data_IF_450227160976
#
_entry.id   IF_450227160976
#
_cell.length_a   1.000
_cell.length_b   1.000
_cell.length_c   1.000
_cell.angle_alpha   90.00
_cell.angle_beta   90.00
_cell.angle_gamma   90.00
#
_symmetry.space_group_name_H-M   'P 1'
#
loop_
_entity.id
_entity.type
_entity.pdbx_description
1 polymer ?
#
# COMPACT_ATOMS: atom_id res chain seq x y z
N UNK A 1 7.88 -14.80 -7.53
CA UNK A 1 7.24 -13.57 -8.04
C UNK A 1 6.02 -13.53 -7.29
N UNK A 2 5.97 -12.70 -6.57
CA UNK A 2 4.61 -12.47 -5.78
C UNK A 2 3.97 -12.03 -6.59
N UNK A 3 2.17 -12.51 -5.96
CA UNK A 3 1.16 -12.71 -6.75
C UNK A 3 0.71 -11.45 -6.53
N UNK A 4 -0.36 -10.65 -7.31
CA UNK A 4 -1.36 -10.07 -6.76
C UNK A 4 -2.00 -9.05 -5.83
N UNK A 5 -2.13 -10.34 -4.99
CA UNK A 5 -3.14 -10.72 -3.86
C UNK A 5 -1.00 -10.39 -2.66
N UNK A 6 -0.37 -11.07 -2.66
CA UNK A 6 0.35 -11.17 -1.75
C UNK A 6 1.07 -9.66 -2.15
N UNK A 7 1.07 -9.23 -3.03
CA UNK A 7 1.11 -7.52 -3.04
C UNK A 7 0.97 -7.17 -2.06
N UNK A 8 -0.63 -6.73 -2.32
CA UNK A 8 -1.75 -6.26 -1.64
C UNK A 8 -1.79 -6.84 0.21
N UNK A 9 -1.81 -7.55 0.23
CA UNK A 9 -1.50 -7.80 1.45
C UNK A 9 0.15 -7.17 2.21
N UNK A 10 1.12 -7.45 1.40
CA UNK A 10 2.28 -6.82 2.21
C UNK A 10 1.76 -4.72 2.06
N UNK A 11 1.34 -4.54 1.25
CA UNK A 11 0.84 -3.20 1.28
C UNK A 11 -0.14 -2.74 2.93
N UNK A 12 -0.73 -3.82 2.91
CA UNK A 12 -2.03 -3.86 3.90
C UNK A 12 -1.25 -3.75 5.54
N UNK A 13 -0.13 -4.93 5.23
CA UNK A 13 0.27 -5.11 6.54
C UNK A 13 1.31 -3.48 6.98
N UNK A 14 1.81 -3.27 5.90
CA UNK A 14 2.87 -2.20 6.04
C UNK A 14 2.21 -0.93 6.65
N UNK A 15 0.63 -0.39 6.08
CA UNK A 15 -0.28 0.02 6.43
C UNK A 15 -0.72 0.32 8.00
N UNK A 16 -1.60 -0.86 8.17
CA UNK A 16 -1.88 -1.24 9.33
C UNK A 16 0.02 -1.56 10.49
N UNK A 17 0.72 -0.65 10.22
CA UNK A 17 2.03 -1.02 10.99
C UNK A 17 1.91 -2.95 11.42
N UNK A 18 1.11 -3.72 11.20
CA UNK A 18 1.21 -5.11 11.30
C UNK A 18 2.62 -5.77 11.57
N UNK A 19 3.78 -5.66 10.51
CA UNK A 19 4.93 -5.40 10.82
C UNK A 19 6.00 -4.89 11.48
N UNK A 20 5.29 -3.69 12.52
CA UNK A 20 6.14 -3.18 13.52
C UNK A 20 5.68 -3.94 15.03
N UNK A 21 5.54 -5.26 14.68
CA UNK A 21 4.71 -6.20 16.39
C UNK A 21 5.93 -6.45 17.28
N UNK A 22 7.06 -5.85 16.94
CA UNK A 22 8.43 -5.71 17.88
C UNK A 22 8.20 -4.58 18.79
N UNK A 23 7.38 -3.75 18.44
CA UNK A 23 7.57 -2.52 19.04
C UNK A 23 6.24 -2.08 20.20
N UNK A 24 6.66 -1.95 21.44
CA UNK A 24 5.80 -1.96 22.82
C UNK A 24 5.72 -0.62 23.92
N UNK A 25 4.78 -0.11 22.79
CA UNK A 25 4.48 1.66 23.54
C UNK A 25 3.63 2.09 22.74
N UNK A 26 2.63 3.46 23.39
CA UNK A 26 2.05 3.82 23.22
C UNK A 26 1.08 2.94 21.57
N UNK A 27 0.89 3.58 20.56
CA UNK A 27 -0.20 2.91 19.30
C UNK A 27 -0.27 1.95 19.17
N UNK A 28 1.40 1.36 19.14
CA UNK A 28 1.53 0.25 18.74
C UNK A 28 1.24 -1.18 20.44
N UNK A 29 1.09 -0.70 21.32
CA UNK A 29 0.07 -1.59 21.95
C UNK A 29 -1.34 -1.89 21.84
N UNK A 30 -1.86 -1.20 21.42
CA UNK A 30 -3.37 -1.79 20.70
C UNK A 30 -3.54 -2.47 19.26
N UNK A 31 -2.36 -1.81 18.87
CA UNK A 31 -1.90 -2.58 16.73
C UNK A 31 -1.73 -3.71 17.23
N UNK A 32 -0.53 -4.36 18.64
CA UNK A 32 -0.51 -5.78 18.99
C UNK A 32 -1.66 -6.56 19.65
N UNK A 33 -2.45 -5.61 20.52
CA UNK A 33 -3.32 -6.36 21.22
C UNK A 33 -4.25 -7.02 19.89
N UNK A 34 -4.53 -5.90 18.96
CA UNK A 34 -5.90 -6.54 17.74
C UNK A 34 -4.89 -7.29 16.58
N UNK A 35 -3.72 -7.48 16.78
CA UNK A 35 -2.57 -8.35 15.81
C UNK A 35 -3.51 -9.18 15.04
N UNK A 36 -4.55 -10.43 15.75
CA UNK A 36 -4.98 -11.21 14.93
C UNK A 36 -5.73 -11.30 14.58
N UNK A 37 -6.99 -9.82 15.17
CA UNK A 37 -8.03 -9.69 14.20
C UNK A 37 -7.12 -8.57 12.90
N UNK A 38 -5.91 -8.10 12.72
CA UNK A 38 -6.07 -7.46 11.61
C UNK A 38 -5.39 -8.40 10.46
N UNK A 39 -4.62 -9.55 11.22
CA UNK A 39 -3.72 -10.52 10.29
C UNK A 39 -5.13 -11.63 9.60
N UNK A 40 -6.05 -11.78 10.26
CA UNK A 40 -7.32 -12.41 10.11
C UNK A 40 -7.99 -12.34 8.67
N UNK A 41 -8.25 -10.37 9.01
CA UNK A 41 -8.64 -9.51 7.85
C UNK A 41 -7.46 -9.34 6.78
N UNK A 42 -6.75 -9.21 6.35
CA UNK A 42 -5.55 -8.89 5.56
C UNK A 42 -5.30 -10.32 4.79
N UNK A 43 -5.58 -11.77 5.86
CA UNK A 43 -5.03 -13.04 5.18
C UNK A 43 -6.48 -14.15 4.55
N UNK A 44 -7.48 -13.72 5.72
CA UNK A 44 -8.67 -14.43 5.57
C UNK A 44 -10.28 -13.82 4.96
N UNK A 45 -10.51 -12.41 5.60
CA UNK A 45 -11.70 -12.19 5.22
C UNK A 45 -11.81 -11.41 3.86
N UNK A 46 -10.82 -10.44 3.67
CA UNK A 46 -10.23 -9.72 2.39
C UNK A 46 -10.62 -10.90 1.94
N UNK A 47 -9.44 -11.94 1.16
CA UNK A 47 -9.76 -12.81 0.15
C UNK A 47 -11.28 -13.14 0.09
N UNK A 48 -11.81 -13.67 1.48
CA UNK A 48 -13.27 -14.13 1.19
C UNK A 48 -14.09 -12.71 0.56
N UNK A 49 -14.20 -11.87 0.95
CA UNK A 49 -14.51 -10.70 0.55
C UNK A 49 -14.87 -10.61 -0.77
N UNK A 50 -13.58 -10.84 -1.61
CA UNK A 50 -13.24 -10.56 -3.55
C UNK A 50 -13.66 -11.44 -3.67
N UNK A 51 -13.95 -13.39 -3.11
CA UNK A 51 -14.37 -14.33 -3.46
C UNK A 51 -15.52 -14.44 -3.77
N UNK A 52 -16.60 -13.74 -2.56
CA UNK A 52 -17.84 -13.50 -2.21
C UNK A 52 -18.52 -12.79 -3.44
N UNK A 53 -17.87 -11.77 -4.12
CA UNK A 53 -18.43 -10.65 -4.44
C UNK A 53 -18.13 -10.65 -5.94
N UNK A 54 -16.93 -11.30 -6.42
CA UNK A 54 -16.89 -12.30 -7.80
C UNK A 54 -18.09 -13.22 -8.07
N UNK A 55 -18.31 -14.43 -6.91
CA UNK A 55 -19.24 -15.30 -6.90
C UNK A 55 -20.92 -15.07 -7.51
N UNK A 56 -20.72 -13.76 -6.44
CA UNK A 56 -22.18 -13.06 -6.59
C UNK A 56 -22.90 -12.70 -8.06
N UNK A 57 -22.24 -12.35 -8.72
CA UNK A 57 -21.72 -11.66 -10.24
C UNK A 57 -22.50 -13.45 -11.24
N UNK A 58 -22.95 -13.72 -10.67
CA UNK A 58 -23.62 -15.49 -11.31
C UNK A 58 -24.15 -15.00 -12.57
N UNK A 59 -25.04 -13.70 -13.09
CA UNK A 59 -25.29 -13.51 -14.41
C UNK A 59 -24.33 -13.38 -15.25
N UNK A 60 -23.13 -12.45 -15.14
CA UNK A 60 -21.87 -12.53 -15.88
C UNK A 60 -20.98 -13.99 -15.85
N UNK A 61 -21.11 -14.54 -14.70
CA UNK A 61 -21.01 -15.80 -15.06
C UNK A 61 -21.43 -16.79 -16.15
N UNK A 62 -22.81 -17.03 -15.43
CA UNK A 62 -23.47 -17.89 -17.07
C UNK A 62 -23.52 -17.75 -18.25
N UNK A 63 -23.66 -16.35 -18.38
CA UNK A 63 -23.06 -15.65 -19.91
C UNK A 63 -21.72 -15.89 -20.23
N UNK A 64 -21.26 -16.37 -19.78
CA UNK A 64 -19.96 -16.54 -20.08
C UNK A 64 -19.04 -18.13 -20.15
N UNK A 65 -19.98 -18.55 -19.17
CA UNK A 65 -19.70 -20.42 -19.45
C UNK A 65 -20.32 -20.81 -20.73
N UNK A 66 -21.47 -20.15 -20.84
CA UNK A 66 -22.22 -19.99 -22.15
C UNK A 66 -21.04 -19.76 -23.19
N UNK A 67 -20.59 -18.36 -23.58
CA UNK A 67 -19.31 -18.05 -24.44
C UNK A 67 -18.47 -19.39 -24.08
N UNK A 68 -17.69 -19.66 -23.42
CA UNK A 68 -16.98 -20.55 -23.48
C UNK A 68 -17.36 -21.98 -23.91
N UNK A 69 -18.16 -22.34 -23.66
CA UNK A 69 -18.85 -24.07 -23.71
C UNK A 69 -19.72 -23.34 -25.84
N UNK A 70 -19.66 -22.54 -26.19
CA UNK A 70 -20.43 -21.76 -27.60
C UNK A 70 -18.64 -22.36 -28.22
N UNK A 71 -17.78 -21.54 -27.45
CA UNK A 71 -16.61 -21.55 -27.83
C UNK A 71 -16.22 -23.44 -28.23
N UNK A 72 -16.16 -23.68 -26.96
CA UNK A 72 -15.41 -25.06 -27.28
C UNK A 72 -16.38 -25.75 -28.62
N UNK A 73 -17.96 -25.66 -28.68
CA UNK A 73 -18.41 -26.27 -29.88
C UNK A 73 -18.09 -25.71 -31.43
N UNK A 74 -18.04 -24.29 -31.34
CA UNK A 74 -17.23 -24.02 -32.43
C UNK A 74 -16.04 -24.69 -32.77
N UNK A 75 -15.08 -24.70 -32.19
CA UNK A 75 -13.42 -25.46 -31.80
C UNK A 75 -13.66 -26.83 -32.36
N UNK A 76 -14.59 -27.40 -31.80
CA UNK A 76 -15.13 -29.04 -32.17
C UNK A 76 -15.08 -29.31 -33.46
N UNK A 77 -16.79 -28.28 -33.91
CA UNK A 77 -16.99 -28.23 -35.43
C UNK A 77 -16.15 -28.18 -35.97
N UNK A 78 -14.99 -27.18 -35.87
CA UNK A 78 -13.77 -26.95 -36.95
C UNK A 78 -13.17 -28.11 -37.28
N UNK A 79 -12.86 -28.90 -35.81
CA UNK A 79 -11.76 -30.19 -35.82
C UNK A 79 -13.11 -31.32 -37.08
N UNK A 80 -14.16 -31.41 -36.70
CA UNK A 80 -14.97 -32.35 -37.52
C UNK A 80 -15.16 -32.67 -38.95
N UNK A 81 -14.19 -31.03 -39.47
CA UNK A 81 -14.42 -31.01 -41.04
C UNK A 81 -12.63 -30.55 -41.07
N UNK A 82 -11.95 -30.84 -40.23
CA UNK A 82 -10.51 -31.23 -40.11
C UNK A 82 -9.60 -29.20 -40.77
N UNK A 83 -10.80 -28.15 -39.98
CA UNK A 83 -10.43 -26.85 -40.40
C UNK A 83 -10.29 -26.21 -39.19
N UNK A 84 -9.43 -25.27 -39.09
CA UNK A 84 -9.33 -24.46 -37.41
C UNK A 84 -10.17 -23.61 -37.93
N UNK A 85 -11.45 -23.49 -37.24
CA UNK A 85 -12.48 -21.98 -36.88
C UNK A 85 -12.01 -20.93 -36.25
N UNK A 86 -11.53 -20.94 -35.53
CA UNK A 86 -10.75 -20.15 -34.14
C UNK A 86 -9.40 -19.66 -34.41
N UNK A 87 -8.89 -18.57 -33.75
CA UNK A 87 -7.54 -17.96 -33.93
C UNK A 87 -7.13 -18.19 -32.18
N UNK A 88 -5.86 -18.05 -31.91
CA UNK A 88 -4.95 -18.18 -30.52
C UNK A 88 -6.32 -16.97 -29.69
N UNK A 89 -7.11 -15.92 -30.38
CA UNK A 89 -7.63 -14.62 -29.58
C UNK A 89 -9.39 -15.10 -29.94
N UNK A 90 -9.43 -16.39 -30.07
CA UNK A 90 -11.18 -16.64 -30.36
C UNK A 90 -11.55 -16.11 -31.82
N UNK A 91 -10.93 -14.91 -32.63
CA UNK A 91 -11.51 -14.57 -34.02
C UNK A 91 -11.58 -15.77 -34.89
N UNK A 92 -13.20 -15.97 -35.22
CA UNK A 92 -13.33 -16.50 -36.71
C UNK A 92 -12.13 -16.53 -37.80
N UNK A 93 -11.31 -17.51 -38.29
CA UNK A 93 -10.15 -17.54 -39.39
C UNK A 93 -11.11 -17.36 -40.84
N UNK A 94 -11.98 -17.90 -40.55
CA UNK A 94 -13.03 -18.29 -41.97
C UNK A 94 -14.04 -17.76 -42.27
N UNK A 95 -14.15 -16.53 -42.53
CA UNK A 95 -15.43 -15.67 -43.38
C UNK A 95 -16.53 -16.51 -43.74
N UNK A 96 -16.18 -17.75 -44.30
CA UNK A 96 -17.40 -18.38 -45.21
C UNK A 96 -18.39 -19.18 -44.25
N UNK A 97 -17.95 -19.33 -42.87
CA UNK A 97 -19.12 -19.90 -41.80
C UNK A 97 -19.69 -18.95 -40.44
N UNK A 98 -19.17 -17.92 -41.11
CA UNK A 98 -19.94 -17.02 -40.35
C UNK A 98 -21.44 -17.13 -40.29
N UNK A 99 -22.16 -17.19 -41.17
CA UNK A 99 -23.75 -17.43 -41.34
C UNK A 99 -24.24 -18.77 -40.12
N UNK A 100 -23.15 -19.73 -40.17
CA UNK A 100 -23.89 -20.62 -39.24
C UNK A 100 -24.51 -20.35 -38.22
N UNK A 101 -25.34 -21.16 -37.76
CA UNK A 101 -26.35 -20.57 -36.45
C UNK A 101 -25.07 -20.61 -35.02
N UNK A 102 -24.45 -21.58 -35.69
CA UNK A 102 -23.47 -21.69 -33.85
C UNK A 102 -22.31 -21.03 -33.83
N UNK A 103 -21.51 -20.31 -34.87
CA UNK A 103 -20.92 -19.20 -34.91
C UNK A 103 -21.55 -17.66 -34.49
N UNK A 104 -22.84 -17.69 -35.42
CA UNK A 104 -23.53 -16.52 -35.13
C UNK A 104 -23.99 -16.56 -33.08
N UNK A 105 -23.96 -17.63 -32.80
CA UNK A 105 -24.32 -17.37 -31.86
C UNK A 105 -23.35 -16.96 -30.80
N UNK A 106 -22.36 -17.30 -31.19
CA UNK A 106 -20.31 -17.60 -30.42
C UNK A 106 -20.21 -16.19 -31.02
N UNK A 107 -20.45 -15.39 -31.64
CA UNK A 107 -20.30 -14.08 -32.41
C UNK A 107 -21.07 -13.25 -31.31
N UNK A 108 -22.53 -13.27 -31.18
CA UNK A 108 -22.77 -12.51 -30.65
C UNK A 108 -23.29 -12.63 -29.33
N UNK A 109 -22.96 -13.43 -28.58
CA UNK A 109 -22.47 -14.04 -27.03
C UNK A 109 -20.89 -13.13 -26.85
N UNK A 110 -20.09 -12.84 -27.64
CA UNK A 110 -18.75 -12.52 -27.59
C UNK A 110 -19.35 -11.19 -28.01
N UNK A 111 -19.83 -10.39 -28.88
CA UNK A 111 -19.94 -8.73 -28.98
C UNK A 111 -20.92 -8.17 -27.99
N UNK A 112 -21.98 -9.10 -26.97
CA UNK A 112 -22.60 -8.74 -25.96
C UNK A 112 -21.77 -8.54 -24.76
N UNK A 113 -21.03 -9.45 -24.64
CA UNK A 113 -20.48 -9.67 -23.24
C UNK A 113 -18.83 -8.99 -23.25
N UNK A 114 -18.07 -9.15 -24.51
CA UNK A 114 -16.57 -9.21 -24.79
C UNK A 114 -15.90 -10.33 -24.51
N UNK A 115 -14.33 -10.64 -24.36
CA UNK A 115 -13.77 -12.04 -24.19
C UNK A 115 -13.90 -11.64 -22.95
N UNK A 116 -14.38 -12.55 -21.71
CA UNK A 116 -14.59 -12.51 -20.72
C UNK A 116 -12.95 -12.71 -20.05
N UNK A 117 -12.44 -11.78 -19.29
CA UNK A 117 -11.33 -12.45 -18.25
C UNK A 117 -11.61 -13.14 -17.43
N UNK A 118 -10.41 -14.59 -17.31
CA UNK A 118 -11.59 -15.64 -16.58
C UNK A 118 -11.68 -15.41 -14.93
N UNK A 119 -11.96 -15.91 -14.10
CA UNK A 119 -12.24 -15.41 -12.87
C UNK A 119 -10.66 -14.80 -12.14
N UNK A 120 -9.27 -16.08 -12.57
CA UNK A 120 -8.80 -15.52 -11.45
C UNK A 120 -8.05 -14.67 -12.29
N UNK A 121 -8.02 -13.88 -13.78
CA UNK A 121 -7.33 -12.50 -13.85
C UNK A 121 -8.16 -11.68 -13.76
N UNK A 122 -9.75 -11.66 -13.28
CA UNK A 122 -10.36 -10.68 -12.68
C UNK A 122 -9.93 -10.47 -10.74
N UNK A 123 -9.70 -11.14 -10.43
CA UNK A 123 -9.27 -11.43 -8.75
C UNK A 123 -8.03 -11.00 -9.38
N UNK A 124 -7.10 -11.00 -9.94
CA UNK A 124 -6.30 -10.54 -10.16
C UNK A 124 -6.05 -8.87 -10.17
N UNK A 125 -6.82 -8.55 -11.50
CA UNK A 125 -7.60 -7.08 -11.51
C UNK A 125 -7.68 -6.42 -10.56
N UNK A 126 -8.25 -7.33 -9.51
CA UNK A 126 -8.82 -6.30 -8.44
C UNK A 126 -8.02 -6.20 -7.02
N UNK A 127 -6.98 -7.00 -7.18
CA UNK A 127 -6.16 -7.05 -6.30
C UNK A 127 -5.19 -5.34 -6.60
N UNK A 128 -4.75 -5.80 -7.99
CA UNK A 128 -3.77 -4.82 -8.88
C UNK A 128 -4.35 -3.22 -8.73
N UNK A 129 -5.49 -3.17 -8.53
CA UNK A 129 -6.51 -1.91 -8.21
C UNK A 129 -6.33 -1.27 -7.24
N UNK A 130 -6.80 -2.50 -6.06
CA UNK A 130 -6.71 -2.35 -4.84
C UNK A 130 -4.99 -1.67 -4.19
N UNK A 131 -4.09 -2.29 -4.80
CA UNK A 131 -2.83 -1.92 -4.45
C UNK A 131 -2.32 -0.63 -5.16
N UNK A 132 -2.47 -0.19 -6.51
CA UNK A 132 -2.57 0.48 -7.18
C UNK A 132 -3.38 1.85 -6.68
N UNK A 133 -4.44 1.85 -5.81
CA UNK A 133 -5.20 3.10 -5.51
C UNK A 133 -4.18 3.19 -3.89
N UNK A 134 -4.44 1.95 -2.95
CA UNK A 134 -3.58 2.07 -2.41
C UNK A 134 -2.23 3.03 -1.46
N UNK A 135 -1.49 2.31 -2.90
CA UNK A 135 0.26 3.00 -3.23
C UNK A 135 0.28 4.14 -3.48
N UNK A 136 -0.87 4.51 -4.16
CA UNK A 136 -0.66 5.80 -4.89
C UNK A 136 -0.91 6.69 -3.57
N UNK A 137 -1.55 7.01 -2.54
CA UNK A 137 -1.63 8.07 -1.91
C UNK A 137 -1.12 7.68 -0.50
N UNK A 138 -0.88 6.78 -0.32
CA UNK A 138 0.18 6.46 0.90
C UNK A 138 1.55 6.35 0.51
N UNK A 139 1.74 6.96 1.53
CA UNK A 139 3.51 7.77 1.66
C UNK A 139 4.02 7.70 2.90
N UNK A 140 5.16 6.87 3.56
CA UNK A 140 5.71 6.73 5.00
C UNK A 140 4.86 6.67 6.45
N UNK A 141 3.43 6.67 5.79
CA UNK A 141 2.79 6.74 7.21
C UNK A 141 1.51 7.61 6.74
N UNK A 142 1.71 8.89 5.74
CA UNK A 142 0.40 9.42 5.70
C UNK A 142 -0.31 9.61 4.27
N UNK A 143 -1.15 9.36 4.46
CA UNK A 143 -1.95 10.01 3.24
C UNK A 143 -1.82 11.20 2.53
N UNK A 144 -1.36 11.41 1.24
CA UNK A 144 -1.01 12.51 0.60
C UNK A 144 -2.06 12.46 -0.68
N UNK A 145 -2.51 13.62 -0.52
CA UNK A 145 -3.24 13.82 -1.73
C UNK A 145 -2.29 14.09 -2.77
N UNK A 146 -2.37 13.12 -4.41
CA UNK A 146 -1.83 13.42 -5.46
C UNK A 146 -2.29 14.35 -6.58
N UNK A 147 -1.36 15.02 -7.09
CA UNK A 147 -2.23 15.87 -7.68
C UNK A 147 -1.62 14.89 -9.54
N UNK A 148 -2.83 15.10 -10.18
CA UNK A 148 -2.88 14.45 -11.14
C UNK A 148 -2.72 14.77 -12.41
N UNK A 149 -1.97 14.42 -13.09
CA UNK A 149 -1.14 14.59 -14.49
C UNK A 149 -1.65 13.92 -15.14
N UNK A 150 -2.88 14.84 -16.28
CA UNK A 150 -3.20 14.17 -17.36
C UNK A 150 -3.03 15.01 -18.40
N UNK A 151 -3.42 14.47 -19.51
CA UNK A 151 -2.99 15.28 -21.42
C UNK A 151 -3.76 16.22 -21.42
N UNK A 152 -4.77 16.50 -20.76
CA UNK A 152 -5.69 17.79 -20.64
C UNK A 152 -6.68 18.38 -20.37
N UNK A 153 -6.86 18.04 -19.09
CA UNK A 153 -6.54 18.83 -17.76
C UNK A 153 -6.08 18.29 -16.50
N UNK A 154 -5.42 18.96 -15.56
CA UNK A 154 -4.38 18.75 -15.07
C UNK A 154 -4.87 18.93 -13.29
N UNK A 155 -6.25 19.13 -12.93
CA UNK A 155 -6.63 19.20 -11.32
C UNK A 155 -8.08 19.16 -11.64
N UNK A 156 -8.67 18.33 -10.80
CA UNK A 156 -10.20 18.59 -10.47
C UNK A 156 -10.45 18.87 -8.85
N UNK A 157 -11.14 19.95 -8.60
CA UNK A 157 -11.06 20.25 -7.87
C UNK A 157 -12.72 20.13 -7.34
N UNK A 158 -12.92 19.55 -6.01
CA UNK A 158 -14.32 19.05 -5.41
C UNK A 158 -14.67 21.08 -5.39
N UNK A 159 -16.12 21.29 -6.42
CA UNK A 159 -16.12 22.51 -5.72
C UNK A 159 -17.95 22.30 -5.70
N UNK A 160 -18.71 23.05 -5.18
CA UNK A 160 -19.78 22.76 -4.80
C UNK A 160 -21.27 23.74 -5.14
N UNK A 161 -20.31 24.77 -5.85
CA UNK A 161 -21.26 25.86 -6.14
C UNK A 161 -20.84 27.05 -5.22
N UNK A 162 -20.21 27.60 -4.57
CA UNK A 162 -19.81 28.75 -3.81
C UNK A 162 -18.99 29.64 -4.41
N UNK A 163 -19.76 31.09 -4.47
CA UNK A 163 -19.18 32.15 -5.07
C UNK A 163 -17.46 32.74 -4.82
N UNK A 164 -17.10 31.96 -3.93
CA UNK A 164 -15.63 31.77 -3.62
C UNK A 164 -14.75 30.70 -2.87
N UNK A 165 -14.29 30.03 -3.90
CA UNK A 165 -13.93 28.25 -3.34
C UNK A 165 -11.97 28.44 -3.29
N UNK A 166 -11.54 28.61 -2.13
CA UNK A 166 -10.32 28.28 -1.73
C UNK A 166 -9.98 27.18 -1.81
N UNK A 167 -8.54 27.29 -2.72
CA UNK A 167 -8.48 24.99 -2.47
C UNK A 167 -6.60 24.86 -2.41
N UNK A 168 -6.29 24.36 -1.29
CA UNK A 168 -4.63 24.16 -1.04
C UNK A 168 -4.57 22.60 -1.16
N UNK A 169 -3.47 21.76 -1.44
CA UNK A 169 -3.42 20.11 -1.02
C UNK A 169 -3.66 19.75 -0.06
N UNK A 170 -3.36 20.48 1.29
CA UNK A 170 -3.33 20.09 2.77
C UNK A 170 -3.86 20.80 3.71
N UNK A 171 -5.29 21.34 3.01
CA UNK A 171 -6.30 21.58 3.33
C UNK A 171 -6.75 20.88 4.66
N UNK A 172 -7.31 19.78 4.37
CA UNK A 172 -8.03 18.87 5.46
C UNK A 172 -6.74 18.03 6.00
N UNK A 173 -5.56 18.34 6.13
CA UNK A 173 -4.61 18.15 6.85
C UNK A 173 -3.43 18.69 8.28
N UNK A 174 -3.87 17.69 9.44
CA UNK A 174 -3.20 18.47 10.62
C UNK A 174 -1.09 18.69 10.48
N UNK A 175 -0.72 19.52 10.08
CA UNK A 175 0.90 19.30 10.37
C UNK A 175 1.20 18.81 11.67
N UNK A 176 2.11 17.65 11.89
CA UNK A 176 2.66 17.16 12.93
C UNK A 176 4.13 16.97 12.84
N UNK A 177 5.04 17.91 13.80
CA UNK A 177 6.16 18.28 13.61
C UNK A 177 6.83 17.01 14.88
N UNK A 178 7.66 16.04 14.49
CA UNK A 178 8.36 15.01 15.14
C UNK A 178 9.07 15.53 16.68
N UNK A 179 9.18 16.38 16.75
CA UNK A 179 9.98 17.36 17.90
C UNK A 179 9.19 17.74 18.88
N UNK A 180 7.89 17.42 19.07
CA UNK A 180 7.07 17.83 20.10
C UNK A 180 6.90 16.96 21.28
N UNK A 181 7.08 15.43 20.71
CA UNK A 181 6.84 14.45 21.62
C UNK A 181 7.51 13.23 21.77
N UNK A 182 8.82 13.70 22.31
CA UNK A 182 10.00 13.29 22.88
C UNK A 182 9.93 12.36 24.10
N UNK A 183 9.43 10.80 23.69
CA UNK A 183 9.10 9.84 24.18
C UNK A 183 10.14 8.61 24.38
N UNK A 184 10.10 7.66 25.28
CA UNK A 184 10.40 5.98 25.56
C UNK A 184 10.30 5.25 24.51
N UNK A 185 11.08 4.92 23.80
CA UNK A 185 11.11 4.08 22.42
C UNK A 185 11.11 2.76 23.00
N UNK A 186 10.42 1.64 23.04
CA UNK A 186 10.62 0.25 23.15
C UNK A 186 10.23 -0.66 22.52
N UNK A 187 11.05 -1.49 22.12
CA UNK A 187 10.82 -2.96 21.30
C UNK A 187 11.15 -4.29 21.72
N UNK A 188 10.67 -5.10 21.48
CA UNK A 188 10.99 -6.62 22.11
C UNK A 188 11.66 -7.31 21.23
N UNK A 189 12.60 -8.31 21.43
CA UNK A 189 13.65 -9.19 20.47
C UNK A 189 13.95 -10.29 21.06
N UNK A 190 13.52 -11.51 20.96
CA UNK A 190 13.88 -12.44 21.28
C UNK A 190 13.45 -12.97 22.84
N UNK A 191 12.41 -12.23 23.99
CA UNK A 191 12.30 -12.34 24.94
C UNK A 191 13.03 -11.21 25.54
N UNK A 192 13.64 -10.56 25.30
CA UNK A 192 14.29 -9.22 25.53
C UNK A 192 13.58 -8.01 25.53
N UNK A 193 13.71 -7.29 26.39
CA UNK A 193 12.95 -5.75 26.26
C UNK A 193 13.88 -4.53 25.82
N UNK A 194 13.91 -3.47 24.75
CA UNK A 194 15.07 -2.58 24.46
C UNK A 194 14.14 -1.77 24.91
N UNK A 195 15.05 -0.51 25.88
CA UNK A 195 14.34 0.97 25.41
C UNK A 195 15.46 1.85 25.62
N UNK A 196 15.28 2.57 24.21
CA UNK A 196 15.56 3.87 23.81
C UNK A 196 14.74 4.97 24.90
N UNK A 197 16.05 5.78 26.02
CA UNK A 197 15.45 6.60 26.66
C UNK A 197 15.98 8.11 26.44
N UNK A 198 15.43 9.14 26.22
CA UNK A 198 15.81 9.87 25.96
C UNK A 198 16.10 10.98 26.91
N UNK A 199 16.94 11.30 27.38
CA UNK A 199 17.18 12.48 28.64
C UNK A 199 16.94 13.74 28.18
N UNK A 200 16.48 14.50 28.65
CA UNK A 200 15.88 15.86 28.28
C UNK A 200 17.34 16.84 29.34
N UNK A 201 18.57 16.82 28.43
CA UNK A 201 19.63 17.72 28.44
C UNK A 201 19.37 19.34 28.40
N UNK A 202 18.96 19.67 28.90
CA UNK A 202 18.63 21.37 28.58
C UNK A 202 18.40 22.20 27.72
N UNK A 203 16.97 22.29 27.15
CA UNK A 203 16.97 23.25 26.13
C UNK A 203 17.78 24.88 26.54
N UNK A 204 19.13 24.58 26.56
CA UNK A 204 19.55 26.60 26.55
C UNK A 204 18.35 27.37 25.92
N UNK A 205 17.61 28.34 26.74
CA UNK A 205 16.91 29.19 26.24
C UNK A 205 16.98 30.41 25.72
N UNK A 206 18.38 30.17 24.82
CA UNK A 206 18.22 30.94 23.78
C UNK A 206 18.33 30.78 22.28
N UNK A 207 17.45 31.70 21.66
CA UNK A 207 17.25 31.34 20.46
C UNK A 207 18.57 31.66 19.52
N UNK A 208 19.09 31.29 18.95
CA UNK A 208 20.36 31.36 18.47
C UNK A 208 20.19 30.16 17.50
N UNK A 209 19.52 30.47 16.25
CA UNK A 209 19.31 29.89 14.99
C UNK A 209 20.35 29.40 14.65
N UNK A 210 20.85 28.07 14.79
CA UNK A 210 22.64 27.72 14.36
C UNK A 210 22.92 26.47 14.33
N UNK A 211 22.83 25.46 15.18
CA UNK A 211 23.07 24.35 15.14
C UNK A 211 22.09 23.22 14.70
N UNK A 212 22.47 22.43 14.01
CA UNK A 212 21.84 21.51 13.26
C UNK A 212 22.46 20.13 14.88
N UNK A 213 21.07 19.31 15.47
CA UNK A 213 21.27 18.60 16.73
C UNK A 213 21.35 17.12 16.44
N UNK A 214 21.47 15.87 16.91
CA UNK A 214 21.64 14.76 16.32
C UNK A 214 21.24 14.09 17.49
N UNK A 215 20.37 12.82 17.26
CA UNK A 215 20.40 12.15 18.19
C UNK A 215 21.50 11.52 18.83
N UNK A 216 22.20 11.27 19.60
CA UNK A 216 23.49 10.46 20.35
C UNK A 216 23.09 9.51 21.42
N UNK A 217 23.59 8.64 21.00
CA UNK A 217 23.39 7.29 21.87
C UNK A 217 24.65 7.33 23.04
N UNK A 218 24.32 7.10 24.11
CA UNK A 218 25.35 7.71 25.46
C UNK A 218 25.35 5.97 25.67
N UNK A 219 26.33 5.23 24.62
CA UNK A 219 26.80 3.62 24.19
C UNK A 219 26.99 3.24 25.89
N UNK A 220 28.11 4.19 26.52
CA UNK A 220 28.88 3.52 27.96
C UNK A 220 27.78 3.66 29.12
N UNK A 221 26.79 4.33 29.02
CA UNK A 221 25.56 4.58 29.90
C UNK A 221 24.52 3.20 29.79
N UNK A 222 24.71 2.38 29.08
CA UNK A 222 23.79 1.08 28.34
C UNK A 222 24.17 0.16 29.82
N UNK A 223 22.66 0.02 30.08
CA UNK A 223 21.96 -0.63 32.27
C UNK A 223 21.26 -1.88 31.02
N UNK A 224 21.65 -3.04 31.65
CA UNK A 224 21.13 -4.49 31.64
C UNK A 224 20.42 -4.91 33.17
N UNK A 225 19.24 -5.22 32.82
CA UNK A 225 18.46 -5.05 34.43
C UNK A 225 18.44 -6.90 33.95
N UNK A 226 19.18 -7.85 34.85
CA UNK A 226 18.64 -9.02 34.65
C UNK A 226 17.52 -10.17 35.04
N UNK A 227 16.90 -9.19 36.03
CA UNK A 227 15.74 -10.25 36.23
C UNK A 227 14.26 -9.70 35.47
N UNK A 228 14.39 -8.64 34.43
CA UNK A 228 13.43 -8.23 33.49
C UNK A 228 13.91 -8.61 32.26
N UNK A 229 14.94 -8.91 32.20
CA UNK A 229 15.57 -8.96 30.68
C UNK A 229 15.19 -7.31 30.34
N UNK A 230 15.88 -6.52 30.53
CA UNK A 230 15.70 -5.15 30.22
C UNK A 230 17.15 -4.13 29.82
N UNK A 231 16.83 -4.13 28.65
CA UNK A 231 17.99 -3.25 28.58
C UNK A 231 17.37 -1.67 28.43
N UNK A 232 18.38 -0.78 28.82
CA UNK A 232 18.03 0.68 28.97
C UNK A 232 19.46 1.55 28.07
N UNK A 233 19.27 1.82 27.05
CA UNK A 233 20.05 2.68 25.98
C UNK A 233 19.63 4.19 26.24
N UNK A 234 20.76 5.06 27.09
CA UNK A 234 20.16 6.54 27.00
C UNK A 234 20.16 7.20 25.54
N UNK A 235 19.65 8.02 25.60
CA UNK A 235 19.56 9.43 24.35
C UNK A 235 20.19 10.81 24.49
N UNK A 236 20.62 11.35 23.73
CA UNK A 236 20.64 12.60 24.08
C UNK A 236 20.05 13.52 22.53
N UNK A 237 19.49 14.84 22.70
CA UNK A 237 19.28 15.44 21.35
C UNK A 237 19.78 16.88 21.64
N UNK A 238 21.18 16.27 21.34
CA UNK A 238 22.33 17.67 20.98
C UNK A 238 22.83 18.21 20.06
N UNK A 239 23.30 19.12 19.93
CA UNK A 239 24.71 19.73 18.54
C UNK A 239 25.80 18.88 18.86
N UNK A 240 26.51 18.05 17.66
CA UNK A 240 27.74 17.63 18.00
C UNK A 240 28.78 18.35 18.42
N UNK A 241 29.76 17.81 19.62
CA UNK A 241 31.07 18.37 20.00
C UNK A 241 32.02 18.18 18.62
N UNK A 242 32.82 19.17 19.12
CA UNK A 242 34.38 19.47 18.08
C UNK A 242 34.99 18.10 17.92
N UNK A 243 34.75 17.08 18.74
CA UNK A 243 35.67 15.85 19.03
C UNK A 243 34.41 14.92 17.59
N UNK A 244 33.04 15.01 18.33
CA UNK A 244 31.97 14.51 17.60
C UNK A 244 32.26 15.00 15.85
N UNK A 245 32.37 15.94 15.70
CA UNK A 245 32.80 17.25 14.18
C UNK A 245 33.84 15.99 13.64
N UNK A 246 34.80 16.33 13.67
CA UNK A 246 36.09 15.40 13.24
C UNK A 246 35.54 13.80 13.40
N UNK A 247 34.85 13.12 14.17
CA UNK A 247 34.55 11.82 13.95
C UNK A 247 33.52 11.37 12.87
N UNK A 248 32.11 12.74 12.81
CA UNK A 248 31.45 12.02 11.91
C UNK A 248 31.21 13.48 11.13
N UNK A 249 32.21 13.46 10.13
CA UNK A 249 32.18 14.49 9.22
C UNK A 249 31.50 14.56 7.92
N UNK A 250 30.62 15.36 7.49
CA UNK A 250 30.40 15.00 5.77
C UNK A 250 28.75 14.87 5.84
N UNK A 251 28.33 14.23 4.55
CA UNK A 251 26.62 14.11 4.19
C UNK A 251 26.12 12.79 5.50
N UNK A 252 24.95 12.65 5.65
CA UNK A 252 24.23 11.18 6.33
C UNK A 252 25.01 11.54 8.33
N UNK A 253 25.63 12.36 8.50
CA UNK A 253 26.14 12.29 10.24
C UNK A 253 25.48 11.83 11.17
N UNK A 254 24.09 11.35 11.18
CA UNK A 254 22.95 10.89 11.61
C UNK A 254 23.75 9.31 11.88
N UNK A 255 23.17 8.75 10.56
CA UNK A 255 23.94 7.52 10.31
C UNK A 255 25.16 7.01 10.57
N UNK A 256 26.10 7.45 10.61
CA UNK A 256 27.79 7.53 11.26
C UNK A 256 27.60 7.57 12.65
N UNK A 257 26.61 8.16 13.38
CA UNK A 257 26.77 7.87 14.55
C UNK A 257 26.04 6.68 15.43
N UNK A 258 25.26 6.30 14.25
CA UNK A 258 24.53 5.19 15.08
C UNK A 258 25.61 3.54 14.40
N UNK A 259 26.27 3.93 13.11
CA UNK A 259 27.29 3.00 13.15
C UNK A 259 28.55 2.98 14.46
N UNK A 260 28.77 4.04 14.57
CA UNK A 260 29.64 3.77 15.27
C UNK A 260 29.13 3.32 16.89
N UNK A 261 28.12 3.74 16.78
CA UNK A 261 27.43 3.39 18.79
C UNK A 261 26.93 2.13 18.64
N UNK A 262 27.03 1.48 17.89
CA UNK A 262 26.14 0.11 17.85
C UNK A 262 27.17 -0.81 18.65
N UNK A 263 28.36 -0.91 18.07
CA UNK A 263 29.58 -1.94 18.73
C UNK A 263 29.92 -1.35 20.05
N UNK A 264 29.58 -0.60 20.09
CA UNK A 264 29.93 0.29 21.57
C UNK A 264 28.97 -0.06 22.22
N UNK A 265 27.72 0.02 22.43
CA UNK A 265 26.88 -0.39 22.81
C UNK A 265 26.91 -2.05 23.30
N UNK A 266 27.04 -2.66 22.07
CA UNK A 266 27.15 -4.72 22.40
C UNK A 266 28.67 -4.40 22.52
N UNK A 267 29.70 -3.94 23.34
CA UNK A 267 30.92 -4.22 24.25
C UNK A 267 30.45 -4.05 25.37
N UNK A 268 29.62 -2.89 25.73
CA UNK A 268 29.22 -2.97 27.09
C UNK A 268 28.08 -4.15 27.38
N UNK A 269 27.56 -4.76 26.39
CA UNK A 269 26.84 -5.92 26.81
C UNK A 269 27.57 -7.65 27.11
N UNK A 270 28.76 -7.41 26.54
CA UNK A 270 29.95 -8.66 26.47
C UNK A 270 29.69 -10.07 27.18
N UNK A 271 28.95 -9.35 28.98
CA UNK A 271 28.92 -10.30 29.97
C UNK A 271 27.71 -10.97 29.98
N UNK A 272 26.69 -10.86 28.90
CA UNK A 272 25.16 -11.31 29.03
C UNK A 272 25.26 -12.05 27.50
N UNK A 273 25.50 -12.99 26.76
CA UNK A 273 25.28 -13.79 25.94
C UNK A 273 23.99 -13.95 25.31
N UNK A 274 23.02 -14.09 26.15
CA UNK A 274 22.13 -13.94 26.23
C UNK A 274 20.53 -12.81 25.41
N UNK A 275 21.27 -12.25 25.69
CA UNK A 275 20.85 -10.36 25.01
C UNK A 275 21.73 -10.11 24.04
N UNK A 276 23.20 -10.53 23.95
CA UNK A 276 23.39 -10.27 22.56
C UNK A 276 23.24 -10.85 21.97
N UNK A 277 22.42 -12.32 21.26
CA UNK A 277 22.02 -13.31 20.61
C UNK A 277 20.50 -12.44 19.62
N UNK A 278 19.73 -11.33 20.82
CA UNK A 278 18.75 -11.01 20.53
C UNK A 278 18.94 -9.80 20.02
N UNK A 279 19.91 -8.62 20.28
CA UNK A 279 19.96 -7.73 19.21
C UNK A 279 21.28 -7.77 18.31
N UNK A 280 21.68 -8.95 18.24
CA UNK A 280 22.61 -9.58 16.48
C UNK A 280 21.75 -10.12 16.19
N UNK A 281 20.75 -10.53 16.09
CA UNK A 281 19.62 -11.23 15.60
C UNK A 281 19.21 -10.54 13.83
N UNK A 282 19.77 -10.89 12.54
CA UNK A 282 19.29 -10.41 11.51
C UNK A 282 18.67 -10.81 10.71
N UNK A 283 17.83 -9.64 10.47
CA UNK A 283 16.82 -9.27 9.49
C UNK A 283 17.35 -8.70 8.46
N UNK A 284 17.19 -9.65 7.08
CA UNK A 284 17.19 -8.47 5.92
C UNK A 284 18.50 -8.15 5.96
N UNK A 285 19.77 -9.05 6.46
CA UNK A 285 21.22 -8.46 6.46
C UNK A 285 21.66 -7.26 7.45
N UNK A 286 20.48 -6.79 8.10
CA UNK A 286 20.75 -5.65 9.39
C UNK A 286 20.67 -6.04 10.52
N UNK A 287 21.46 -6.27 11.64
CA UNK A 287 21.22 -6.43 13.02
C UNK A 287 19.75 -5.30 13.58
N UNK A 288 18.99 -6.70 14.62
CA UNK A 288 17.92 -5.84 15.19
C UNK A 288 18.11 -4.47 15.94
N UNK A 289 19.43 -4.22 16.82
CA UNK A 289 19.57 -3.08 17.18
C UNK A 289 19.92 -1.97 16.06
N UNK A 290 20.84 -1.99 15.09
CA UNK A 290 20.52 -1.06 14.09
C UNK A 290 19.42 -0.88 13.35
N UNK A 291 18.57 -1.98 13.19
CA UNK A 291 17.32 -1.36 12.54
C UNK A 291 16.20 -0.38 13.28
N UNK A 292 16.58 -0.71 14.65
CA UNK A 292 15.43 -0.07 15.82
C UNK A 292 16.60 1.18 15.91
N UNK A 293 17.69 1.53 16.12
CA UNK A 293 18.81 3.10 15.77
C UNK A 293 18.00 3.74 14.46
N UNK A 294 17.84 3.32 13.86
CA UNK A 294 17.34 4.06 12.71
C UNK A 294 15.91 4.41 12.65
N UNK A 295 15.08 3.60 13.05
CA UNK A 295 14.11 3.60 13.28
C UNK A 295 13.67 4.62 14.12
N UNK A 296 13.83 4.46 15.25
CA UNK A 296 13.59 5.68 16.22
C UNK A 296 14.00 7.31 15.82
N UNK A 297 15.50 6.86 15.53
CA UNK A 297 15.54 8.30 14.51
C UNK A 297 15.28 9.17 13.51
N UNK A 298 14.57 8.30 12.46
CA UNK A 298 14.02 8.77 11.47
C UNK A 298 12.82 8.81 11.83
N UNK A 299 12.49 8.63 12.76
CA UNK A 299 10.80 8.41 13.57
C UNK A 299 10.67 9.89 13.91
N UNK A 300 11.86 10.45 15.09
CA UNK A 300 11.54 11.65 15.60
C UNK A 300 11.86 12.63 14.54
N UNK A 301 12.63 12.65 13.79
CA UNK A 301 13.16 13.53 12.42
C UNK A 301 12.03 13.50 11.45
N UNK A 302 11.07 13.20 11.73
CA UNK A 302 10.19 12.77 10.64
C UNK A 302 9.14 13.64 10.59
N UNK A 303 8.22 14.72 9.50
CA UNK A 303 7.07 15.78 9.53
C UNK A 303 5.99 14.45 9.46
N UNK A 304 4.66 14.85 9.51
CA UNK A 304 3.72 13.87 9.42
C UNK A 304 2.43 14.36 9.10
N UNK A 305 1.35 14.20 7.98
CA UNK A 305 0.49 14.51 7.68
C UNK A 305 -0.55 13.93 8.38
N UNK A 306 -1.43 14.24 9.26
CA UNK A 306 -2.90 13.69 9.65
C UNK A 306 -4.08 14.43 9.14
N UNK A 307 -4.67 13.60 7.80
CA UNK A 307 -6.38 14.00 8.06
C UNK A 307 -7.52 14.06 8.98
N UNK A 308 -7.66 14.97 9.06
CA UNK A 308 -9.12 15.52 10.14
C UNK A 308 -10.34 14.28 9.63
N UNK A 309 -10.54 14.33 8.30
CA UNK A 309 -11.38 13.14 7.76
C UNK A 309 -10.71 12.09 6.55
N UNK A 310 -10.07 10.95 6.70
CA UNK A 310 -9.22 9.87 6.05
C UNK A 310 -10.57 8.97 5.36
N UNK A 311 -11.55 9.29 6.06
CA UNK A 311 -12.50 8.33 5.67
C UNK A 311 -13.06 9.31 4.08
N UNK A 312 -13.59 10.12 4.24
CA UNK A 312 -14.09 11.00 3.17
C UNK A 312 -12.77 11.19 2.15
N UNK A 313 -11.79 11.75 2.64
CA UNK A 313 -10.54 11.77 1.47
C UNK A 313 -10.52 10.31 0.95
N UNK A 314 -10.41 9.39 1.13
CA UNK A 314 -10.74 8.50 0.48
C UNK A 314 -11.43 7.65 -0.46
N UNK A 315 -12.48 7.77 -0.19
CA UNK A 315 -13.99 7.67 -0.53
C UNK A 315 -14.12 8.45 -1.56
N UNK A 316 -13.63 10.31 -1.74
CA UNK A 316 -13.82 10.97 -2.90
C UNK A 316 -12.49 10.12 -3.56
N UNK A 317 -11.32 9.68 -3.55
CA UNK A 317 -10.16 9.48 -4.26
C UNK A 317 -10.60 8.61 -4.65
N UNK A 318 -11.32 7.33 -4.19
CA UNK A 318 -11.55 6.05 -4.84
C UNK A 318 -12.75 6.32 -5.78
N UNK A 319 -13.98 7.00 -5.82
CA UNK A 319 -14.95 7.21 -6.64
C UNK A 319 -14.13 7.87 -8.04
N UNK A 320 -13.26 8.50 -7.96
CA UNK A 320 -12.57 9.27 -9.19
C UNK A 320 -11.55 7.82 -9.88
N UNK A 321 -10.57 7.61 -8.83
CA UNK A 321 -10.07 6.54 -9.40
C UNK A 321 -11.11 5.16 -9.88
N UNK A 322 -12.06 5.04 -9.62
CA UNK A 322 -13.30 4.06 -10.51
C UNK A 322 -13.25 4.77 -11.44
N UNK A 323 -14.18 5.98 -12.01
CA UNK A 323 -14.38 7.10 -12.91
C UNK A 323 -13.54 6.73 -14.39
N UNK A 324 -11.77 6.54 -13.95
CA UNK A 324 -11.08 7.36 -14.45
C UNK A 324 -10.34 6.08 -15.11
N UNK A 325 -9.79 5.22 -14.06
CA UNK A 325 -8.66 3.67 -14.38
C UNK A 325 -9.39 2.74 -14.21
N UNK A 326 -10.19 2.54 -14.20
CA UNK A 326 -11.40 0.81 -13.77
C UNK A 326 -12.44 1.24 -14.76
N UNK A 327 -13.12 2.30 -15.06
CA UNK A 327 -14.21 2.45 -15.89
C UNK A 327 -13.76 3.44 -16.67
N UNK A 328 -12.94 2.99 -17.72
CA UNK A 328 -12.53 3.95 -19.59
C UNK A 328 -13.92 4.26 -20.03
N UNK A 329 -14.06 6.30 -19.95
CA UNK A 329 -15.20 6.83 -20.41
C UNK A 329 -15.68 6.23 -21.72
N UNK A 330 -14.84 5.29 -22.47
CA UNK A 330 -14.86 5.16 -24.06
C UNK A 330 -15.53 3.82 -23.52
N UNK A 331 -15.43 3.12 -22.97
CA UNK A 331 -16.23 1.75 -22.74
C UNK A 331 -17.55 1.79 -22.50
N UNK A 332 -18.14 3.05 -21.62
CA UNK A 332 -19.83 3.63 -21.39
C UNK A 332 -20.14 4.24 -22.53
N UNK A 333 -19.27 5.11 -23.62
CA UNK A 333 -19.95 5.37 -24.47
C UNK A 333 -20.59 4.44 -25.42
N UNK A 334 -19.55 3.30 -26.00
CA UNK A 334 -19.66 2.24 -26.61
C UNK A 334 -20.51 1.70 -25.86
N UNK A 335 -21.01 1.36 -24.81
CA UNK A 335 -22.33 0.23 -24.28
C UNK A 335 -23.57 1.34 -24.74
N UNK A 336 -23.71 2.98 -24.59
CA UNK A 336 -24.40 3.46 -24.64
C UNK A 336 -25.20 3.57 -26.09
N UNK A 337 -24.43 3.76 -26.85
CA UNK A 337 -23.97 4.26 -28.43
C UNK A 337 -24.63 2.54 -29.13
N UNK A 338 -23.86 1.25 -28.50
CA UNK A 338 -24.51 0.38 -29.26
C UNK A 338 -26.09 -0.46 -28.84
N UNK A 339 -26.80 0.66 -27.70
CA UNK A 339 -27.62 0.20 -26.76
C UNK A 339 -29.24 0.84 -27.84
N UNK A 340 -28.64 2.17 -28.05
CA UNK A 340 -29.42 3.07 -29.12
C UNK A 340 -29.50 2.67 -30.56
N UNK A 341 -28.77 1.88 -30.80
CA UNK A 341 -28.82 1.22 -31.88
C UNK A 341 -29.73 0.19 -32.22
N UNK A 342 -29.69 -0.57 -31.28
CA UNK A 342 -30.59 -1.72 -30.73
C UNK A 342 -31.96 -1.34 -30.45
N UNK A 343 -31.96 -0.30 -29.90
CA UNK A 343 -33.56 0.30 -29.84
C UNK A 343 -34.21 0.98 -30.98
N UNK A 344 -32.62 1.70 -31.89
CA UNK A 344 -33.61 2.22 -33.18
C UNK A 344 -33.93 1.20 -34.09
N UNK A 345 -33.42 0.30 -34.17
CA UNK A 345 -33.19 -1.04 -35.33
C UNK A 345 -35.10 -0.82 -35.74
N UNK A 346 -36.05 -1.15 -34.88
CA UNK A 346 -37.67 -1.99 -34.83
C UNK A 346 -38.55 -0.30 -35.28
N UNK A 347 -38.13 0.52 -35.83
CA UNK A 347 -39.12 1.22 -36.53
C UNK A 347 -38.41 1.64 -37.98
N UNK A 348 -38.58 0.69 -38.45
CA UNK A 348 -39.44 0.74 -40.19
C UNK A 348 -40.91 0.18 -40.00
N UNK A 349 -41.84 1.17 -40.00
CA UNK A 349 -42.88 1.52 -40.79
C UNK A 349 -43.13 2.18 -41.46
N UNK A 350 -43.23 2.39 -42.94
CA UNK A 350 -43.88 2.63 -43.73
C UNK A 350 -45.20 2.92 -43.46
N UNK A 351 -45.97 4.19 -43.44
CA UNK A 351 -47.04 4.42 -44.06
C UNK A 351 -47.69 5.99 -44.20
N UNK A 352 -47.87 5.83 -45.55
CA UNK A 352 -48.38 7.26 -46.46
C UNK A 352 -48.05 8.93 -45.86
#
# INVERSE_FOLDING_TARGET
MQTSQQKLQNLLQQLFRADAADLDFGIYRIINYRREQIQAFIYEELPAIVNNELEANTEVESARERITELENQVREFGNNLGEEMLDADGNLINEAYRERPLIQQYLEAREQHGFPPNRDQREDAVYNHLYTFFSRYYDNGDFIPRRRYSQTERYAVPYNGEEVYLHWANRDQHYVKSGEHFSTYRFKSQGVTVTFDLRDVDIEKDDIKGTKRFFVPLSAETTYESETHEICIPFEYRPLTDEDKKRYSGQKQQDKILEAAEPEIMKCLTSHYNVLSALEHQTEGETTLKKHLRTYTRRNTADFFIHKDLRGFLNRELDIYIKNEVIPISDLILTDVNSELIRGGSKSLFNK
#
